data_IF_421772041683
#
_entry.id   IF_421772041683
#
_cell.length_a   1.000
_cell.length_b   1.000
_cell.length_c   1.000
_cell.angle_alpha   90.00
_cell.angle_beta   90.00
_cell.angle_gamma   90.00
#
_symmetry.space_group_name_H-M   'P 1'
#
loop_
_entity.id
_entity.type
_entity.pdbx_description
1 polymer ?
#
# COMPACT_ATOMS: atom_id res chain seq x y z
N UNK A 1 -2.52 -6.49 4.98
CA UNK A 1 -1.82 -5.82 4.08
C UNK A 1 -0.82 -5.03 4.19
N UNK A 2 -0.54 -3.96 5.42
CA UNK A 2 0.48 -3.33 5.06
C UNK A 2 2.08 -4.41 5.60
N UNK A 3 2.18 -5.64 6.13
CA UNK A 3 2.41 -6.32 6.07
C UNK A 3 3.19 -7.07 4.94
N UNK A 4 2.17 -7.38 4.10
CA UNK A 4 2.08 -7.94 3.05
C UNK A 4 2.81 -6.94 1.62
N UNK A 5 2.09 -6.13 1.84
CA UNK A 5 2.93 -4.79 1.03
C UNK A 5 4.30 -4.78 1.41
N UNK A 6 4.75 -4.83 2.01
CA UNK A 6 5.78 -4.18 2.65
C UNK A 6 6.68 -5.63 2.40
N UNK A 7 6.75 -6.81 2.74
CA UNK A 7 7.50 -8.03 2.72
C UNK A 7 7.18 -8.33 1.22
N UNK A 8 6.54 -8.67 0.66
CA UNK A 8 6.39 -9.12 -1.00
C UNK A 8 6.24 -8.31 -1.90
N UNK A 9 5.95 -6.92 -1.58
CA UNK A 9 6.06 -5.86 -2.69
C UNK A 9 7.13 -4.69 -2.57
N UNK A 10 7.33 -5.03 -1.02
CA UNK A 10 8.44 -3.60 -0.63
C UNK A 10 7.74 -2.41 -0.97
N UNK A 11 6.67 -2.36 -0.62
CA UNK A 11 5.72 -0.99 -0.73
C UNK A 11 5.44 -0.88 0.97
N UNK A 12 6.13 0.25 1.19
CA UNK A 12 5.71 0.49 2.91
C UNK A 12 4.64 1.66 3.13
N UNK A 13 3.67 1.41 3.68
CA UNK A 13 2.32 2.19 4.19
C UNK A 13 2.32 1.45 5.51
N UNK A 14 1.64 2.79 6.51
CA UNK A 14 1.64 3.03 7.52
C UNK A 14 0.21 2.40 7.73
N UNK A 15 0.00 1.08 8.85
CA UNK A 15 -1.09 0.74 9.46
C UNK A 15 -1.64 1.24 10.20
N UNK A 16 -3.24 1.45 10.28
CA UNK A 16 -3.97 1.82 11.05
C UNK A 16 -4.83 0.84 11.78
N UNK A 17 -4.63 0.95 12.85
CA UNK A 17 -5.45 -0.18 13.83
C UNK A 17 -5.92 0.63 15.13
N UNK A 18 -7.30 1.26 14.85
CA UNK A 18 -7.64 2.18 15.84
C UNK A 18 -9.23 3.32 15.51
N UNK A 19 -9.88 3.71 16.62
CA UNK A 19 -10.76 4.06 16.75
C UNK A 19 -12.09 3.47 15.91
N UNK A 20 -12.17 2.22 16.12
CA UNK A 20 -13.12 1.30 14.80
C UNK A 20 -12.52 1.37 13.06
N UNK A 21 -11.37 1.89 13.09
CA UNK A 21 -10.62 1.80 11.21
C UNK A 21 -9.64 0.63 11.61
N UNK A 22 -9.25 -0.13 10.42
CA UNK A 22 -8.97 -1.16 10.51
C UNK A 22 -8.48 -1.32 9.06
N UNK A 23 -7.28 -0.98 8.72
CA UNK A 23 -6.27 -0.77 7.08
C UNK A 23 -5.13 0.02 7.00
N UNK A 24 -4.66 0.73 6.24
CA UNK A 24 -3.69 1.30 5.91
C UNK A 24 -3.42 2.87 5.32
N UNK A 25 -2.70 3.69 5.56
CA UNK A 25 -2.98 4.75 4.82
C UNK A 25 -1.79 5.21 4.05
N UNK A 26 -2.14 5.66 2.45
CA UNK A 26 -1.44 5.77 1.70
C UNK A 26 -1.66 7.04 1.10
N UNK A 27 -0.19 7.45 1.22
CA UNK A 27 -0.19 9.34 1.00
C UNK A 27 1.04 9.20 -0.13
N UNK A 28 1.16 9.02 -1.23
CA UNK A 28 2.17 9.25 -1.97
C UNK A 28 2.71 11.06 -2.49
N UNK A 29 4.01 10.72 -2.54
CA UNK A 29 4.80 12.06 -2.29
C UNK A 29 4.88 12.90 -3.57
N UNK A 30 5.20 13.95 -3.95
CA UNK A 30 5.16 14.74 -5.04
C UNK A 30 6.55 14.17 -5.65
N UNK A 31 7.40 13.17 -5.89
CA UNK A 31 8.53 12.93 -6.32
C UNK A 31 8.11 11.09 -6.46
N UNK A 32 6.86 10.76 -6.63
CA UNK A 32 6.29 9.51 -6.57
C UNK A 32 5.44 9.43 -8.72
N UNK A 33 5.91 8.82 -8.86
CA UNK A 33 5.98 8.53 -10.70
C UNK A 33 4.87 7.76 -10.05
N UNK A 34 3.59 7.76 -11.77
CA UNK A 34 2.65 7.44 -12.08
C UNK A 34 3.06 5.82 -12.24
N UNK A 35 4.33 5.61 -12.76
CA UNK A 35 5.00 3.79 -12.56
C UNK A 35 4.77 3.15 -10.92
N UNK A 36 5.12 4.19 -10.08
CA UNK A 36 5.41 3.66 -9.08
C UNK A 36 4.25 3.39 -8.40
N UNK A 37 3.29 4.27 -9.04
CA UNK A 37 1.79 4.08 -8.29
C UNK A 37 1.33 2.90 -8.79
N UNK A 38 1.35 2.80 -10.42
CA UNK A 38 1.03 1.45 -10.93
C UNK A 38 1.59 -0.01 -10.49
N UNK A 39 2.50 -0.04 -10.12
CA UNK A 39 3.25 -0.82 -9.37
C UNK A 39 2.09 -1.47 -7.57
N UNK A 40 2.16 -0.40 -7.20
CA UNK A 40 1.10 -0.35 -6.30
C UNK A 40 -0.46 -0.97 -6.48
N UNK A 41 -0.90 -0.79 -7.84
CA UNK A 41 -2.38 -0.91 -8.31
C UNK A 41 -2.21 -2.15 -8.43
N UNK A 42 -0.98 -2.94 -9.22
CA UNK A 42 -0.61 -4.17 -9.73
C UNK A 42 -0.76 -4.75 -8.57
N UNK A 43 0.14 -4.77 -7.02
CA UNK A 43 -0.05 -5.61 -6.00
C UNK A 43 -1.29 -5.74 -5.39
N UNK A 44 -2.08 -4.41 -5.35
CA UNK A 44 -3.29 -4.49 -4.72
C UNK A 44 -4.07 -5.38 -5.36
N UNK A 45 -4.40 -5.81 -6.62
CA UNK A 45 -4.94 -6.40 -7.56
C UNK A 45 -4.07 -7.92 -7.43
N UNK A 46 -3.20 -8.23 -7.03
CA UNK A 46 -2.67 -9.27 -6.85
C UNK A 46 -3.30 -10.11 -5.46
N UNK A 47 -2.96 -9.22 -4.60
CA UNK A 47 -3.75 -9.04 -3.59
C UNK A 47 -5.06 -9.26 -3.32
N UNK A 48 -6.07 -9.38 -4.20
CA UNK A 48 -7.23 -8.94 -4.16
C UNK A 48 -7.59 -10.76 -5.05
N UNK A 49 -7.00 -11.25 -5.02
CA UNK A 49 -6.70 -12.82 -6.06
C UNK A 49 -6.96 -13.60 -5.13
#
# INVERSE_FOLDING_TARGET
MSKQLLEDYNIWTVAIDGAGVHGCRITPNVYTTTQELDKFVDALKDMAS
#
